data_IF_002655285885
#
_entry.id   IF_002655285885
#
_cell.length_a   1.000
_cell.length_b   1.000
_cell.length_c   1.000
_cell.angle_alpha   90.00
_cell.angle_beta   90.00
_cell.angle_gamma   90.00
#
_symmetry.space_group_name_H-M   'P 1'
#
loop_
_entity.id
_entity.type
_entity.pdbx_description
1 polymer ?
#
# COMPACT_ATOMS: atom_id res chain seq x y z
N UNK A 1 22.73 20.03 26.21
CA UNK A 1 23.09 19.14 27.14
C UNK A 1 23.49 19.96 28.45
N UNK A 2 23.19 19.96 29.45
CA UNK A 2 23.79 20.25 30.51
C UNK A 2 23.95 19.32 31.03
N UNK A 3 25.70 19.32 31.27
CA UNK A 3 26.27 18.38 32.47
C UNK A 3 25.82 18.41 33.93
N UNK A 4 25.19 17.41 34.34
CA UNK A 4 24.95 17.22 35.48
C UNK A 4 26.06 17.05 36.14
N UNK A 5 26.36 18.42 36.63
CA UNK A 5 26.99 18.25 38.25
C UNK A 5 26.95 17.04 39.13
N UNK A 6 27.97 16.54 39.19
CA UNK A 6 28.01 15.61 40.38
C UNK A 6 27.49 16.00 41.72
N UNK A 7 26.75 14.96 42.49
CA UNK A 7 25.86 15.14 43.62
C UNK A 7 27.31 15.86 44.54
N UNK A 8 26.89 16.40 45.46
CA UNK A 8 28.39 16.34 46.34
C UNK A 8 28.41 15.31 47.27
N UNK A 9 29.42 15.04 47.47
CA UNK A 9 29.88 13.94 48.60
C UNK A 9 30.05 14.85 49.90
N UNK A 10 29.26 14.47 51.22
CA UNK A 10 29.41 15.12 51.87
C UNK A 10 30.59 15.30 52.52
N UNK A 11 31.01 16.95 53.28
CA UNK A 11 32.17 17.43 53.68
C UNK A 11 33.01 16.47 54.27
N UNK A 12 32.36 15.64 54.95
CA UNK A 12 33.33 14.81 56.26
C UNK A 12 33.63 13.28 55.27
N UNK A 13 33.73 13.17 53.87
CA UNK A 13 34.17 12.42 52.97
C UNK A 13 35.05 13.47 52.07
N UNK A 14 35.56 14.45 52.86
CA UNK A 14 36.83 15.06 51.97
C UNK A 14 38.35 14.10 51.90
N UNK A 15 38.34 13.67 51.38
CA UNK A 15 39.83 12.60 50.65
C UNK A 15 41.18 13.50 51.27
N UNK A 16 41.60 13.08 52.41
CA UNK A 16 42.93 13.83 52.93
C UNK A 16 44.60 13.27 52.30
N UNK A 17 44.81 13.39 50.90
CA UNK A 17 46.20 13.30 50.52
C UNK A 17 46.54 13.76 51.86
N UNK A 18 47.15 12.72 53.13
CA UNK A 18 48.84 12.58 53.72
C UNK A 18 48.99 11.06 52.85
N UNK A 19 50.17 11.36 52.49
CA UNK A 19 51.74 11.65 52.75
C UNK A 19 51.76 10.06 53.58
N UNK A 20 53.34 9.22 52.80
CA UNK A 20 54.47 9.54 52.06
C UNK A 20 54.61 8.38 51.48
N UNK A 21 55.31 8.71 50.32
CA UNK A 21 55.58 7.20 49.34
C UNK A 21 56.99 6.44 49.65
N UNK A 22 57.31 6.13 51.14
CA UNK A 22 58.36 5.70 51.90
C UNK A 22 58.70 4.20 52.76
N UNK A 23 57.03 3.86 52.81
CA UNK A 23 56.63 2.41 53.63
C UNK A 23 56.13 1.61 52.56
N UNK A 24 56.66 1.20 51.27
CA UNK A 24 56.18 -0.16 50.59
C UNK A 24 56.93 -1.31 51.67
N UNK A 25 56.72 -1.81 52.53
CA UNK A 25 57.54 -2.92 53.08
C UNK A 25 56.93 -4.29 52.08
N UNK A 26 57.56 -4.31 50.75
CA UNK A 26 57.28 -5.63 50.22
C UNK A 26 56.59 -6.61 50.91
N UNK A 27 55.14 -7.13 51.49
CA UNK A 27 55.16 -8.38 51.85
C UNK A 27 53.26 -8.24 52.13
N UNK A 28 52.61 -7.93 51.35
CA UNK A 28 51.00 -8.63 51.42
C UNK A 28 50.67 -8.68 50.21
N UNK A 29 51.22 -10.23 49.16
CA UNK A 29 50.22 -10.65 48.38
C UNK A 29 48.51 -10.56 49.12
N UNK A 30 47.75 -10.08 48.91
CA UNK A 30 46.23 -10.13 49.39
C UNK A 30 45.63 -10.60 47.59
N UNK A 31 44.72 -11.67 47.60
CA UNK A 31 44.05 -12.20 46.99
C UNK A 31 43.29 -11.03 46.64
N UNK A 32 42.36 -11.50 45.55
CA UNK A 32 41.39 -10.55 44.77
C UNK A 32 40.05 -10.57 45.63
N UNK A 33 39.71 -11.30 46.86
CA UNK A 33 38.60 -11.81 47.69
C UNK A 33 37.75 -11.03 47.58
N UNK A 34 36.44 -11.12 47.14
CA UNK A 34 34.95 -9.86 47.29
C UNK A 34 35.04 -9.72 49.13
N UNK A 35 35.75 -8.83 49.39
CA UNK A 35 34.79 -8.20 50.64
C UNK A 35 36.01 -7.54 51.08
N UNK A 36 37.40 -6.90 50.53
CA UNK A 36 38.34 -5.76 50.62
C UNK A 36 37.74 -4.40 50.76
N UNK A 37 37.46 -3.75 51.51
CA UNK A 37 37.35 -2.07 51.78
C UNK A 37 38.35 -1.85 50.53
N UNK A 38 37.52 -0.64 49.87
CA UNK A 38 39.08 -0.06 48.91
C UNK A 38 39.93 0.28 49.36
N UNK A 39 41.24 0.38 48.71
CA UNK A 39 42.33 0.73 49.32
C UNK A 39 42.23 2.55 50.33
N UNK A 40 40.79 3.00 49.68
CA UNK A 40 40.95 4.72 50.66
C UNK A 40 40.35 4.61 51.88
N UNK A 41 39.45 3.13 52.08
CA UNK A 41 38.59 3.04 53.08
C UNK A 41 39.39 2.55 54.40
N UNK A 42 39.48 3.19 55.45
CA UNK A 42 40.12 2.73 56.22
C UNK A 42 39.16 1.21 57.07
N UNK A 43 39.67 0.15 57.44
CA UNK A 43 39.02 -0.79 57.79
C UNK A 43 38.40 -1.06 59.20
N UNK A 44 38.38 0.23 59.98
CA UNK A 44 37.52 0.51 61.19
C UNK A 44 36.13 0.16 60.88
N UNK A 45 35.60 -0.50 61.93
CA UNK A 45 33.43 -0.75 61.67
C UNK A 45 32.92 0.48 61.24
N UNK A 46 32.97 1.60 61.69
CA UNK A 46 32.63 2.76 61.96
C UNK A 46 32.63 3.40 60.63
N UNK A 47 33.61 3.53 59.60
CA UNK A 47 33.83 3.98 58.54
C UNK A 47 33.12 3.05 57.44
N UNK A 48 33.69 1.69 57.92
CA UNK A 48 32.99 0.68 56.58
C UNK A 48 31.38 0.99 56.62
N UNK A 49 30.59 1.00 57.77
CA UNK A 49 29.30 1.08 58.11
C UNK A 49 28.80 2.44 57.33
N UNK A 50 29.49 3.67 57.60
CA UNK A 50 29.17 5.03 56.44
C UNK A 50 29.71 4.93 55.18
N UNK A 51 30.63 4.51 55.05
CA UNK A 51 30.86 3.84 53.23
C UNK A 51 29.76 3.26 52.93
N UNK A 52 29.45 2.17 53.14
CA UNK A 52 28.17 1.09 52.85
C UNK A 52 27.11 1.96 53.10
N UNK A 53 26.61 2.78 53.32
CA UNK A 53 25.48 3.83 54.16
C UNK A 53 25.79 4.79 52.77
N UNK A 54 26.74 5.11 52.21
CA UNK A 54 27.03 6.13 51.49
C UNK A 54 26.76 4.99 50.26
N UNK A 55 27.29 4.00 49.70
CA UNK A 55 27.27 3.51 48.45
C UNK A 55 25.81 2.74 48.31
N UNK A 56 25.03 2.41 49.61
CA UNK A 56 23.46 1.96 49.32
C UNK A 56 22.73 3.65 48.88
N UNK A 57 22.79 5.03 49.32
CA UNK A 57 22.01 5.94 48.97
C UNK A 57 22.77 6.05 47.34
N UNK A 58 23.37 6.32 47.28
CA UNK A 58 24.44 6.52 45.91
C UNK A 58 23.64 5.60 44.91
N UNK A 59 23.83 4.16 44.82
CA UNK A 59 23.05 3.64 44.58
C UNK A 59 21.13 3.89 44.22
N UNK A 60 20.80 3.87 45.50
CA UNK A 60 18.81 4.15 45.57
C UNK A 60 18.62 5.81 44.35
N UNK A 61 19.59 6.43 44.41
CA UNK A 61 19.33 7.64 43.96
C UNK A 61 19.31 7.15 42.43
N UNK A 62 20.71 6.55 42.24
CA UNK A 62 20.43 6.30 40.57
C UNK A 62 19.91 5.19 40.18
N UNK A 63 18.70 4.48 40.61
CA UNK A 63 18.07 3.62 40.21
C UNK A 63 17.06 4.58 40.16
N UNK A 64 16.65 4.73 41.93
CA UNK A 64 15.22 5.60 41.79
C UNK A 64 14.78 7.07 41.05
N UNK A 65 16.12 7.59 41.00
CA UNK A 65 16.31 8.99 40.25
C UNK A 65 16.48 8.96 38.56
N UNK A 66 17.62 8.40 37.96
CA UNK A 66 17.70 8.40 37.09
C UNK A 66 17.20 7.38 35.90
N UNK A 67 17.25 5.94 36.27
CA UNK A 67 17.26 4.69 35.62
C UNK A 67 15.87 4.66 35.96
N UNK A 68 14.83 5.10 36.51
CA UNK A 68 13.32 4.70 36.19
C UNK A 68 12.52 5.76 35.69
N UNK A 69 13.28 6.87 35.93
CA UNK A 69 12.71 7.81 35.09
C UNK A 69 13.34 7.86 33.73
N UNK A 70 14.01 7.25 33.43
CA UNK A 70 14.39 6.61 31.82
C UNK A 70 13.47 5.96 31.50
N UNK A 71 13.75 4.84 32.51
CA UNK A 71 12.52 3.38 31.87
C UNK A 71 10.75 4.05 31.62
N UNK A 72 10.26 4.89 32.48
CA UNK A 72 9.20 5.31 32.09
C UNK A 72 9.09 5.98 31.02
N UNK A 73 10.04 6.96 30.58
CA UNK A 73 10.31 7.20 29.22
C UNK A 73 10.36 6.79 28.14
N UNK A 74 10.80 5.26 28.58
CA UNK A 74 11.25 4.08 26.98
C UNK A 74 10.06 3.65 27.03
N UNK A 75 8.74 3.87 27.71
CA UNK A 75 7.69 2.66 27.95
C UNK A 75 6.52 3.75 27.46
N UNK A 76 6.74 5.20 27.50
CA UNK A 76 5.91 5.71 26.97
C UNK A 76 6.70 6.03 25.03
N UNK A 77 7.61 5.94 24.68
CA UNK A 77 7.83 6.18 23.45
C UNK A 77 7.92 4.86 22.86
N UNK A 78 8.00 3.55 23.41
CA UNK A 78 7.53 2.42 22.77
C UNK A 78 5.68 2.08 22.98
N UNK A 79 5.10 2.61 23.44
CA UNK A 79 3.46 3.25 23.65
C UNK A 79 3.31 4.05 22.18
N UNK A 80 4.11 4.87 22.04
CA UNK A 80 3.84 5.85 20.76
C UNK A 80 4.69 4.90 19.50
N UNK A 81 5.31 4.10 19.55
CA UNK A 81 5.80 3.62 18.14
C UNK A 81 4.77 2.73 18.35
N UNK A 82 3.87 1.73 18.75
CA UNK A 82 2.73 0.66 18.58
C UNK A 82 2.15 1.40 18.29
N UNK A 83 1.39 2.70 18.64
CA UNK A 83 0.29 3.36 18.40
C UNK A 83 0.41 3.02 16.67
N UNK A 84 1.85 3.96 16.42
CA UNK A 84 2.04 4.76 14.70
C UNK A 84 1.89 3.33 14.07
N UNK A 85 2.36 1.94 14.49
CA UNK A 85 2.28 0.58 13.70
C UNK A 85 0.90 0.50 13.82
N UNK A 86 0.23 0.61 14.67
CA UNK A 86 -1.47 0.21 14.13
C UNK A 86 -2.15 1.12 13.02
N UNK A 87 -1.62 2.77 13.26
CA UNK A 87 -1.82 3.51 12.14
C UNK A 87 -1.26 3.47 10.94
N UNK A 88 -0.08 3.11 10.90
CA UNK A 88 0.36 2.32 9.53
C UNK A 88 -0.47 1.42 8.66
N UNK A 89 -0.46 0.07 10.00
CA UNK A 89 -1.63 -1.32 9.42
C UNK A 89 -3.02 -0.61 8.90
N UNK A 90 -3.70 0.68 9.42
CA UNK A 90 -4.73 1.20 9.32
C UNK A 90 -4.96 1.52 8.11
N UNK A 91 -3.66 2.27 7.82
CA UNK A 91 -3.62 3.08 6.15
C UNK A 91 -3.57 2.10 5.62
N UNK A 92 -2.64 1.47 5.48
CA UNK A 92 -2.48 0.22 4.50
C UNK A 92 -3.64 -0.59 4.35
N UNK A 93 -4.64 -1.42 5.23
CA UNK A 93 -5.80 -1.75 4.76
C UNK A 93 -6.76 -0.58 4.18
N UNK A 94 -6.82 0.70 4.32
CA UNK A 94 -7.52 1.08 3.53
C UNK A 94 -7.15 1.84 1.92
N UNK A 95 -5.78 1.76 1.71
CA UNK A 95 -5.25 1.77 0.62
C UNK A 95 -5.73 0.46 -0.17
N UNK A 96 -5.63 -0.70 0.79
CA UNK A 96 -5.82 -1.79 0.14
C UNK A 96 -6.98 -2.21 -0.57
N UNK A 97 -8.33 -1.75 0.28
CA UNK A 97 -9.63 -1.73 0.14
C UNK A 97 -9.62 -0.96 -1.60
N UNK A 98 -9.01 0.63 -1.79
CA UNK A 98 -9.30 1.12 -2.54
C UNK A 98 -8.57 0.98 -3.67
N UNK A 99 -7.68 0.26 -3.81
CA UNK A 99 -6.56 -0.40 -5.27
C UNK A 99 -7.67 -1.38 -5.30
N UNK A 100 -7.72 -2.64 -4.50
CA UNK A 100 -9.08 -3.61 -4.72
C UNK A 100 -10.35 -3.16 -5.47
N UNK A 101 -11.20 -2.13 -5.63
CA UNK A 101 -12.73 -1.23 -5.73
C UNK A 101 -12.55 -1.16 -7.26
N UNK A 102 -11.06 0.12 -7.18
CA UNK A 102 -10.58 0.40 -8.47
C UNK A 102 -10.69 -1.03 -9.94
N UNK A 103 -9.77 -1.58 -9.08
CA UNK A 103 -9.87 -3.04 -10.08
C UNK A 103 -10.68 -3.48 -10.53
N UNK A 104 -11.58 -3.96 -9.60
CA UNK A 104 -12.98 -5.00 -9.65
C UNK A 104 -13.89 -3.77 -10.65
N UNK A 105 -13.57 -2.68 -10.37
CA UNK A 105 -14.53 -1.50 -11.15
C UNK A 105 -14.30 -1.82 -12.64
N UNK A 106 -13.06 -2.08 -12.84
CA UNK A 106 -12.25 -2.12 -14.18
C UNK A 106 -12.55 -3.69 -14.96
N UNK A 107 -12.58 -4.34 -14.40
CA UNK A 107 -12.44 -5.91 -14.63
C UNK A 107 -14.50 -6.11 -15.06
N UNK A 108 -15.24 -5.85 -13.72
CA UNK A 108 -16.43 -5.65 -14.31
C UNK A 108 -17.08 -4.99 -15.68
N UNK A 109 -16.66 -3.80 -15.79
CA UNK A 109 -16.63 -3.17 -17.01
C UNK A 109 -15.75 -3.85 -17.99
N UNK A 110 -14.91 -4.56 -17.80
CA UNK A 110 -14.55 -5.44 -19.45
C UNK A 110 -15.77 -6.75 -19.36
N UNK A 111 -15.99 -7.41 -18.43
CA UNK A 111 -16.47 -8.69 -18.22
C UNK A 111 -18.10 -8.61 -18.79
N UNK A 112 -18.78 -7.11 -18.54
CA UNK A 112 -20.17 -6.82 -19.01
C UNK A 112 -19.88 -6.43 -20.53
N UNK A 113 -18.57 -5.53 -21.40
CA UNK A 113 -18.23 -5.46 -22.72
C UNK A 113 -18.21 -6.51 -23.36
N UNK A 114 -17.67 -7.80 -22.88
CA UNK A 114 -17.41 -8.61 -23.60
C UNK A 114 -18.64 -10.08 -23.41
N UNK A 115 -19.67 -9.78 -22.36
CA UNK A 115 -20.65 -10.27 -22.67
C UNK A 115 -21.72 -10.03 -22.96
N UNK A 116 -22.32 -8.05 -23.68
CA UNK A 116 -22.56 -7.81 -24.84
C UNK A 116 -22.16 -8.15 -26.31
N UNK A 117 -20.99 -8.53 -26.23
CA UNK A 117 -20.38 -8.78 -27.39
C UNK A 117 -20.60 -10.04 -27.87
N UNK A 118 -20.28 -11.94 -26.70
CA UNK A 118 -20.95 -12.83 -26.75
C UNK A 118 -22.33 -12.90 -26.85
N UNK A 119 -23.25 -12.15 -25.86
CA UNK A 119 -24.73 -12.19 -26.30
C UNK A 119 -24.98 -12.27 -27.70
N UNK A 120 -24.39 -11.06 -28.52
CA UNK A 120 -25.03 -10.68 -30.30
C UNK A 120 -24.41 -11.52 -31.11
N UNK A 121 -23.46 -12.32 -30.64
CA UNK A 121 -22.47 -13.84 -31.47
C UNK A 121 -23.42 -14.70 -31.28
N UNK A 122 -24.12 -15.20 -29.88
CA UNK A 122 -24.76 -16.04 -29.93
C UNK A 122 -26.14 -16.24 -30.64
N UNK A 123 -25.96 -14.82 -30.17
CA UNK A 123 -27.63 -14.65 -30.91
C UNK A 123 -27.88 -14.79 -32.43
N UNK A 124 -26.89 -14.36 -33.37
CA UNK A 124 -26.97 -14.45 -34.59
C UNK A 124 -26.21 -15.86 -34.90
N UNK A 125 -25.67 -16.54 -34.16
CA UNK A 125 -24.92 -18.13 -34.35
C UNK A 125 -26.39 -19.27 -34.43
N UNK A 126 -27.59 -18.47 -33.08
CA UNK A 126 -28.59 -19.69 -32.90
C UNK A 126 -29.83 -19.14 -34.20
N UNK A 127 -29.63 -17.70 -35.02
CA UNK A 127 -30.65 -17.81 -35.87
C UNK A 127 -30.60 -18.20 -37.31
N UNK A 128 -28.58 -18.17 -37.80
CA UNK A 128 -28.45 -19.21 -38.30
C UNK A 128 -28.50 -20.69 -38.30
N UNK A 129 -28.39 -20.95 -36.88
CA UNK A 129 -28.57 -22.41 -36.73
C UNK A 129 -30.12 -22.46 -37.05
N UNK A 130 -31.13 -22.36 -36.94
CA UNK A 130 -32.34 -22.36 -37.01
C UNK A 130 -32.30 -22.28 -38.63
N UNK A 131 -31.90 -21.31 -39.70
CA UNK A 131 -32.27 -21.69 -40.83
C UNK A 131 -31.45 -22.65 -41.60
N UNK A 132 -30.47 -22.98 -41.15
CA UNK A 132 -29.56 -24.78 -41.26
C UNK A 132 -30.37 -25.87 -40.81
N UNK A 133 -30.93 -26.00 -39.78
CA UNK A 133 -32.36 -26.81 -39.27
C UNK A 133 -33.38 -26.82 -40.26
N UNK A 134 -33.96 -25.60 -40.63
CA UNK A 134 -34.95 -25.59 -41.05
C UNK A 134 -34.68 -26.26 -43.13
N UNK A 135 -33.72 -25.70 -43.23
CA UNK A 135 -33.58 -26.12 -44.40
C UNK A 135 -32.92 -27.86 -44.45
N UNK A 136 -32.50 -28.51 -43.34
CA UNK A 136 -31.80 -29.93 -43.24
C UNK A 136 -33.50 -30.78 -43.19
N UNK A 137 -34.33 -29.74 -42.48
CA UNK A 137 -35.68 -30.95 -42.42
C UNK A 137 -36.60 -30.62 -43.48
N UNK A 138 -36.71 -29.84 -44.05
CA UNK A 138 -37.20 -29.91 -45.74
C UNK A 138 -36.23 -30.87 -46.68
N UNK A 139 -35.03 -30.91 -46.82
CA UNK A 139 -34.52 -31.61 -47.73
C UNK A 139 -35.16 -33.37 -47.03
N UNK A 140 -34.85 -33.73 -45.85
CA UNK A 140 -35.25 -34.78 -45.27
C UNK A 140 -37.02 -35.14 -45.86
N UNK A 141 -37.61 -33.70 -45.82
CA UNK A 141 -39.22 -34.47 -46.11
C UNK A 141 -39.29 -34.63 -47.53
N UNK A 142 -38.53 -34.28 -48.15
CA UNK A 142 -37.95 -34.12 -49.64
C UNK A 142 -37.18 -35.70 -50.14
N UNK A 143 -36.41 -35.84 -49.60
CA UNK A 143 -35.75 -36.79 -49.92
C UNK A 143 -37.03 -38.22 -49.46
N UNK A 144 -37.74 -38.06 -48.50
CA UNK A 144 -38.59 -38.82 -47.91
C UNK A 144 -39.69 -39.30 -48.93
N UNK A 145 -39.92 -38.27 -49.31
CA UNK A 145 -41.32 -38.11 -50.35
C UNK A 145 -40.70 -38.41 -51.87
N UNK A 146 -39.62 -38.49 -51.91
CA UNK A 146 -39.15 -38.99 -53.59
C UNK A 146 -38.41 -40.18 -53.18
N UNK A 147 -37.91 -40.97 -52.31
CA UNK A 147 -37.97 -42.65 -51.48
C UNK A 147 -38.61 -43.06 -51.55
N UNK A 148 -40.27 -42.54 -50.95
CA UNK A 148 -41.31 -43.59 -50.43
C UNK A 148 -41.70 -43.92 -51.99
N UNK A 149 -41.88 -43.57 -53.85
CA UNK A 149 -42.88 -42.97 -54.42
C UNK A 149 -41.36 -44.26 -55.14
N UNK A 150 -39.93 -44.46 -54.87
CA UNK A 150 -39.54 -45.36 -55.83
C UNK A 150 -39.47 -46.75 -55.94
N UNK A 151 -40.61 -47.18 -54.97
CA UNK A 151 -41.08 -48.86 -54.95
C UNK A 151 -42.22 -48.78 -56.50
N UNK A 152 -42.72 -47.74 -57.02
CA UNK A 152 -43.99 -47.70 -58.17
C UNK A 152 -43.42 -47.04 -58.79
N UNK A 153 -42.74 -47.40 -59.99
CA UNK A 153 -41.87 -46.33 -61.10
C UNK A 153 -43.02 -45.80 -62.31
N UNK A 154 -44.67 -45.81 -61.93
CA UNK A 154 -45.55 -45.26 -62.54
C UNK A 154 -46.41 -44.72 -61.44
N UNK A 155 -46.50 -44.47 -60.67
CA UNK A 155 -47.23 -44.61 -59.52
C UNK A 155 -46.51 -42.65 -58.66
N UNK A 156 -46.49 -41.78 -59.94
CA UNK A 156 -45.76 -40.48 -59.18
C UNK A 156 -47.42 -40.25 -58.63
N UNK A 157 -47.34 -40.78 -56.96
CA UNK A 157 -48.54 -41.05 -56.33
C UNK A 157 -49.27 -39.82 -56.52
N UNK A 158 -50.61 -39.14 -56.76
CA UNK A 158 -51.28 -38.28 -56.92
C UNK A 158 -51.19 -37.57 -55.47
N UNK A 159 -51.03 -38.36 -53.94
CA UNK A 159 -50.04 -37.76 -53.06
C UNK A 159 -48.90 -37.02 -53.34
N UNK A 160 -48.06 -37.45 -53.94
CA UNK A 160 -46.59 -36.79 -54.16
C UNK A 160 -46.95 -35.34 -54.85
N UNK A 161 -47.69 -35.21 -55.87
CA UNK A 161 -48.06 -34.48 -57.20
C UNK A 161 -48.45 -33.61 -56.28
N UNK A 162 -49.49 -33.66 -55.00
CA UNK A 162 -50.54 -32.82 -54.67
C UNK A 162 -49.48 -32.00 -53.02
N UNK A 163 -48.37 -33.10 -52.56
CA UNK A 163 -47.43 -32.33 -51.80
C UNK A 163 -46.45 -30.90 -52.60
N UNK A 164 -45.90 -31.76 -53.89
CA UNK A 164 -45.00 -31.15 -54.63
C UNK A 164 -45.17 -29.01 -54.73
N UNK A 165 -46.16 -28.73 -54.85
CA UNK A 165 -46.62 -27.40 -54.87
C UNK A 165 -45.98 -26.75 -53.29
N UNK A 166 -46.42 -27.38 -52.42
CA UNK A 166 -46.51 -27.24 -51.04
C UNK A 166 -45.04 -26.83 -50.74
N UNK A 167 -44.16 -27.97 -50.66
CA UNK A 167 -42.75 -28.50 -50.91
C UNK A 167 -41.76 -27.18 -51.72
N UNK A 168 -42.07 -27.20 -52.99
CA UNK A 168 -41.34 -26.19 -54.14
C UNK A 168 -41.77 -24.45 -53.57
N UNK A 169 -43.06 -24.32 -53.00
CA UNK A 169 -43.24 -23.22 -52.46
C UNK A 169 -43.00 -22.30 -50.88
N UNK A 170 -41.99 -24.21 -50.20
CA UNK A 170 -41.27 -24.02 -48.84
C UNK A 170 -39.44 -23.83 -49.32
N UNK A 171 -39.37 -24.42 -50.50
CA UNK A 171 -37.94 -24.05 -50.91
C UNK A 171 -37.73 -22.40 -51.33
N UNK A 172 -38.71 -22.15 -52.66
CA UNK A 172 -38.65 -20.57 -52.98
C UNK A 172 -38.65 -19.73 -51.91
N UNK A 173 -39.60 -20.01 -50.93
CA UNK A 173 -39.22 -19.09 -49.40
C UNK A 173 -38.20 -18.87 -49.07
N UNK A 174 -37.77 -20.39 -48.71
CA UNK A 174 -36.22 -20.22 -47.96
C UNK A 174 -35.49 -19.23 -48.90
N UNK A 175 -34.87 -19.67 -50.42
CA UNK A 175 -33.89 -19.54 -51.33
C UNK A 175 -34.34 -17.68 -51.26
N UNK A 176 -35.24 -17.30 -51.21
CA UNK A 176 -35.47 -15.90 -51.27
C UNK A 176 -35.60 -14.93 -49.81
N UNK A 177 -35.04 -15.77 -48.83
CA UNK A 177 -35.19 -15.42 -47.19
C UNK A 177 -33.18 -14.74 -46.99
N UNK A 178 -32.72 -13.49 -47.26
CA UNK A 178 -31.70 -12.87 -46.87
C UNK A 178 -31.41 -13.59 -45.50
N UNK A 179 -29.72 -13.85 -45.67
CA UNK A 179 -28.89 -14.65 -44.36
C UNK A 179 -29.35 -13.25 -43.73
N UNK A 180 -29.25 -13.93 -41.95
CA UNK A 180 -29.21 -13.13 -40.99
C UNK A 180 -28.11 -11.74 -41.25
N UNK A 181 -28.27 -10.65 -40.77
CA UNK A 181 -27.36 -9.69 -40.82
C UNK A 181 -26.18 -10.19 -39.76
N UNK A 182 -24.62 -9.71 -40.65
CA UNK A 182 -23.68 -10.40 -39.42
C UNK A 182 -23.63 -9.45 -38.07
N UNK A 183 -23.19 -9.57 -36.86
CA UNK A 183 -23.06 -9.59 -35.86
C UNK A 183 -22.24 -8.45 -35.83
N UNK A 184 -22.10 -7.07 -35.67
CA UNK A 184 -21.11 -6.18 -35.30
C UNK A 184 -20.52 -6.33 -34.15
N UNK A 185 -19.86 -7.05 -34.02
CA UNK A 185 -18.70 -7.95 -32.90
C UNK A 185 -17.36 -8.21 -33.62
N UNK A 186 -16.74 -6.97 -33.61
CA UNK A 186 -15.16 -6.65 -34.15
C UNK A 186 -14.48 -7.34 -33.41
N UNK A 187 -13.45 -8.64 -33.19
CA UNK A 187 -12.72 -8.51 -31.95
C UNK A 187 -11.22 -7.65 -31.57
N UNK A 188 -10.99 -6.74 -33.05
CA UNK A 188 -10.25 -5.81 -32.89
C UNK A 188 -10.68 -4.72 -32.01
N UNK A 189 -11.99 -4.22 -32.88
CA UNK A 189 -12.57 -2.99 -31.93
C UNK A 189 -12.84 -3.48 -29.96
N UNK A 190 -12.79 -4.37 -29.92
CA UNK A 190 -12.86 -5.20 -28.26
C UNK A 190 -11.80 -5.08 -27.94
N UNK A 191 -10.13 -5.31 -28.47
CA UNK A 191 -9.06 -5.25 -28.07
C UNK A 191 -8.51 -3.43 -27.79
N UNK A 192 -8.94 -2.74 -28.90
CA UNK A 192 -8.75 -1.51 -29.18
C UNK A 192 -9.62 -0.76 -27.41
N UNK A 193 -10.81 -0.94 -27.43
CA UNK A 193 -11.58 -0.57 -26.18
C UNK A 193 -10.95 -1.27 -24.69
N UNK A 194 -10.26 -2.29 -24.99
CA UNK A 194 -9.70 -3.01 -23.53
C UNK A 194 -8.28 -2.24 -23.53
N UNK A 195 -7.70 -2.20 -24.65
CA UNK A 195 -6.32 -1.03 -24.44
C UNK A 195 -6.48 0.17 -24.11
N UNK A 196 -7.59 0.98 -24.31
CA UNK A 196 -8.12 2.18 -24.21
C UNK A 196 -8.02 1.81 -22.64
N UNK A 197 -9.12 1.24 -22.02
CA UNK A 197 -9.18 0.97 -20.56
C UNK A 197 -7.86 1.19 -19.41
N UNK A 198 -7.29 0.30 -20.46
CA UNK A 198 -5.53 0.18 -19.92
C UNK A 198 -4.64 1.43 -20.01
N UNK A 199 -4.91 1.51 -20.71
CA UNK A 199 -4.62 3.32 -21.07
C UNK A 199 -5.02 4.57 -19.96
N UNK A 200 -6.16 4.31 -20.00
CA UNK A 200 -7.15 5.00 -19.18
C UNK A 200 -6.40 4.71 -17.60
N UNK A 201 -6.08 4.34 -17.05
CA UNK A 201 -5.21 3.66 -16.13
C UNK A 201 -4.08 3.71 -15.71
N UNK A 202 -3.64 3.96 -16.88
CA UNK A 202 -1.84 4.29 -16.64
C UNK A 202 -2.01 5.82 -16.34
N UNK A 203 -2.82 6.75 -17.44
CA UNK A 203 -2.65 7.82 -17.73
C UNK A 203 -3.51 8.66 -16.21
N UNK A 204 -4.11 7.81 -15.81
CA UNK A 204 -4.97 8.50 -14.24
C UNK A 204 -3.60 8.55 -13.27
N UNK A 205 -2.73 7.30 -13.26
CA UNK A 205 -1.63 6.77 -12.59
C UNK A 205 -0.13 7.94 -12.87
N UNK A 206 -0.24 8.67 -13.99
CA UNK A 206 0.81 9.71 -14.59
C UNK A 206 0.67 11.09 -13.85
N UNK A 207 -0.85 11.03 -14.10
CA UNK A 207 -1.46 12.60 -13.70
C UNK A 207 -1.13 13.07 -11.95
N UNK A 208 -1.78 11.58 -11.62
CA UNK A 208 -1.86 11.63 -9.71
C UNK A 208 0.27 12.05 -9.76
N UNK A 209 0.99 11.00 -10.19
CA UNK A 209 2.01 11.98 -10.10
C UNK A 209 2.36 12.89 -10.36
N UNK A 210 2.12 13.80 -11.53
CA UNK A 210 1.93 15.43 -11.85
C UNK A 210 1.34 16.44 -10.62
N UNK A 211 0.12 15.95 -9.81
CA UNK A 211 -0.65 16.24 -9.40
C UNK A 211 0.66 16.58 -7.86
N UNK A 212 0.84 15.21 -7.55
CA UNK A 212 1.76 14.93 -6.22
C UNK A 212 3.19 16.08 -6.47
N UNK A 213 3.78 16.21 -7.55
CA UNK A 213 5.14 16.83 -7.38
C UNK A 213 4.73 18.54 -7.61
N UNK A 214 3.52 18.38 -8.15
CA UNK A 214 3.23 20.04 -8.20
C UNK A 214 2.75 20.41 -6.89
N UNK A 215 2.10 19.19 -6.33
CA UNK A 215 1.66 19.70 -4.51
C UNK A 215 3.21 19.67 -3.80
N UNK A 216 3.99 18.96 -3.93
CA UNK A 216 5.51 18.87 -3.26
C UNK A 216 6.12 20.61 -4.22
N UNK A 217 6.19 20.94 -4.71
CA UNK A 217 6.77 21.82 -5.75
C UNK A 217 5.61 23.70 -4.65
N UNK A 218 4.59 23.39 -4.68
CA UNK A 218 4.23 24.68 -4.09
C UNK A 218 4.07 24.47 -2.55
N UNK A 219 4.51 23.67 -1.81
CA UNK A 219 4.94 23.59 -0.55
C UNK A 219 6.26 24.20 -0.44
N UNK A 220 7.67 23.92 -1.81
CA UNK A 220 8.51 24.55 -1.00
C UNK A 220 8.86 25.73 -1.46
N UNK A 221 7.58 26.67 -2.61
CA UNK A 221 7.18 27.46 -2.85
C UNK A 221 6.97 28.59 -1.43
N UNK A 222 6.12 28.05 -0.71
CA UNK A 222 5.33 28.35 1.07
C UNK A 222 6.49 28.81 1.39
N UNK A 223 7.40 27.81 1.77
CA UNK A 223 8.66 27.48 2.38
C UNK A 223 9.50 28.64 2.15
N UNK A 224 9.87 28.66 1.20
CA UNK A 224 10.89 29.80 0.26
C UNK A 224 10.25 31.28 0.90
N UNK A 225 9.24 31.44 0.54
CA UNK A 225 8.49 32.66 0.69
C UNK A 225 8.20 32.99 1.89
N UNK A 226 7.98 32.28 3.13
CA UNK A 226 8.18 31.99 4.67
C UNK A 226 9.36 32.92 4.88
N UNK A 227 10.46 32.06 4.49
CA UNK A 227 11.89 32.18 4.88
C UNK A 227 12.48 33.59 4.49
N UNK A 228 12.16 33.88 3.00
CA UNK A 228 12.11 35.01 2.89
C UNK A 228 11.64 36.33 3.21
N UNK A 229 10.29 36.62 3.41
CA UNK A 229 9.83 37.07 4.51
C UNK A 229 10.13 37.43 5.80
N UNK A 230 10.93 36.30 6.19
CA UNK A 230 11.80 36.59 7.53
C UNK A 230 12.76 37.60 7.78
N UNK A 231 13.56 36.89 6.74
CA UNK A 231 14.98 37.46 5.99
C UNK A 231 14.52 39.16 5.63
N UNK A 232 13.68 39.73 5.26
CA UNK A 232 12.84 40.59 4.70
C UNK A 232 12.66 41.40 6.39
N UNK A 233 12.14 40.70 7.59
CA UNK A 233 11.72 41.39 8.24
C UNK A 233 13.18 42.03 9.28
N UNK A 234 13.87 41.31 9.10
CA UNK A 234 15.27 40.88 10.09
C UNK A 234 16.18 42.19 9.30
N UNK A 235 16.40 42.45 7.78
CA UNK A 235 16.56 43.62 7.26
C UNK A 235 16.01 44.88 7.59
N UNK A 236 14.66 44.81 7.52
CA UNK A 236 14.08 45.61 8.14
C UNK A 236 13.91 46.42 9.43
N UNK A 237 14.42 45.22 10.81
CA UNK A 237 14.49 45.83 12.05
C UNK A 237 16.20 46.12 11.88
N UNK A 238 17.32 45.27 11.29
CA UNK A 238 18.27 45.97 11.35
C UNK A 238 18.59 47.14 10.85
N UNK A 239 18.14 47.32 9.69
CA UNK A 239 17.98 48.69 8.62
C UNK A 239 17.60 50.19 9.26
N UNK A 240 16.76 49.90 10.64
CA UNK A 240 16.30 50.51 11.72
C UNK A 240 17.20 51.94 12.54
N UNK A 241 18.63 51.23 12.43
CA UNK A 241 19.34 52.05 13.60
C UNK A 241 20.43 52.71 12.87
N UNK A 242 20.35 52.82 11.74
CA UNK A 242 21.78 53.95 10.93
C UNK A 242 21.62 54.75 11.06
N UNK A 243 20.65 55.90 11.10
CA UNK A 243 20.39 57.26 10.58
C UNK A 243 20.08 58.29 11.66
N UNK A 244 20.67 58.36 12.44
CA UNK A 244 20.80 59.54 13.73
C UNK A 244 22.31 59.85 14.53
N UNK A 245 23.23 59.99 13.77
CA UNK A 245 24.55 60.81 14.79
C UNK A 245 25.30 60.99 13.65
N UNK A 246 25.11 62.05 13.22
CA UNK A 246 26.43 63.23 12.21
C UNK A 246 25.51 64.20 11.95
N UNK A 247 25.59 65.06 13.20
CA UNK A 247 25.25 66.76 13.08
C UNK A 247 25.53 67.66 14.46
N UNK A 248 27.65 67.43 14.96
CA UNK A 248 27.85 68.85 15.51
C UNK A 248 28.28 70.09 14.67
#
# INVERSE_FOLDING_TARGET
>A
MAAVRGVPLAPEARYRAFAHPEILSEDVRRPPDAGAPPADVSAFPEHMHAYAANCKRTLHYAVHGTLLAKRDRLLHDLGRLRAKALEIASVKAAASREVASVAHEATQRLDAAEALLQTRVRREADELSRQVEEINLLAAEVDEAVDENAEDENAMSAEFIGRFRAMYDKCDRLARRPPPAPADADPVAFEKEAKALTNAAAERDALKRILEAKDAMIWRLVEERRALAEELREIKAGGGGGEETAAE
#
